data_IF_608753402798
#
_entry.id   IF_608753402798
#
_cell.length_a   1.000
_cell.length_b   1.000
_cell.length_c   1.000
_cell.angle_alpha   90.00
_cell.angle_beta   90.00
_cell.angle_gamma   90.00
#
_symmetry.space_group_name_H-M   'P 1'
#
loop_
_entity.id
_entity.type
_entity.pdbx_description
1 polymer ?
#
# COMPACT_ATOMS: atom_id res chain seq x y z
N UNK A 1 12.51 -18.55 11.56
CA UNK A 1 11.40 -18.11 11.96
C UNK A 1 11.77 -16.95 12.96
N UNK A 2 11.66 -15.87 13.17
CA UNK A 2 11.67 -14.68 14.33
C UNK A 2 10.47 -14.96 14.98
N UNK A 3 10.25 -15.43 15.53
CA UNK A 3 8.68 -15.26 16.73
C UNK A 3 8.72 -14.35 17.67
N UNK A 4 8.28 -13.16 17.10
CA UNK A 4 8.23 -11.91 17.87
C UNK A 4 6.84 -12.49 18.55
N UNK A 5 6.84 -12.53 19.65
CA UNK A 5 5.99 -12.80 20.94
C UNK A 5 5.63 -11.33 20.88
N UNK A 6 5.52 -10.51 19.91
CA UNK A 6 4.67 -8.90 20.70
C UNK A 6 3.42 -9.23 20.87
N UNK A 7 2.72 -8.44 22.08
CA UNK A 7 1.74 -8.16 22.37
C UNK A 7 0.93 -6.84 21.47
N UNK A 8 0.12 -6.81 20.87
CA UNK A 8 -0.52 -5.78 20.21
C UNK A 8 -2.10 -5.73 20.04
N UNK A 9 -2.29 -4.46 20.53
CA UNK A 9 -3.87 -3.81 20.78
C UNK A 9 -4.17 -2.78 19.71
N UNK A 10 -5.41 -2.81 19.48
CA UNK A 10 -5.79 -1.85 18.66
C UNK A 10 -6.27 -0.72 19.67
N UNK A 11 -6.05 0.68 19.46
CA UNK A 11 -6.60 2.06 19.92
C UNK A 11 -6.71 2.84 19.01
N UNK A 12 -7.35 3.99 19.47
CA UNK A 12 -7.27 5.22 18.58
C UNK A 12 -6.20 6.15 20.18
N UNK A 13 -5.44 6.80 18.43
CA UNK A 13 -4.53 7.75 19.45
C UNK A 13 -4.29 9.00 18.57
N UNK A 14 -4.22 9.85 19.20
CA UNK A 14 -4.20 11.37 19.08
C UNK A 14 -2.50 11.49 17.72
N UNK A 15 -2.57 11.85 16.52
CA UNK A 15 -1.94 12.28 16.06
C UNK A 15 -0.92 12.81 16.11
N UNK A 16 -0.85 13.81 17.11
CA UNK A 16 0.51 14.72 17.73
C UNK A 16 1.31 13.44 18.75
N UNK A 17 0.94 12.45 19.00
CA UNK A 17 1.73 11.73 19.83
C UNK A 17 2.73 10.68 18.90
N UNK A 18 2.10 10.83 17.98
CA UNK A 18 3.04 10.11 17.01
C UNK A 18 3.90 10.44 16.62
N UNK A 19 5.32 9.66 16.71
CA UNK A 19 6.75 9.98 15.95
C UNK A 19 7.34 9.19 15.10
N UNK A 20 8.00 9.60 14.19
CA UNK A 20 8.38 8.94 13.12
C UNK A 20 9.71 9.39 13.14
N UNK A 21 10.41 7.86 13.41
CA UNK A 21 11.98 7.47 13.95
C UNK A 21 12.85 8.00 12.23
N UNK A 22 13.66 8.60 12.32
CA UNK A 22 14.13 8.85 10.77
C UNK A 22 15.72 8.05 10.90
N UNK A 23 15.61 7.44 12.23
CA UNK A 23 17.25 6.94 11.86
C UNK A 23 16.76 5.50 11.11
N UNK A 24 15.49 5.22 10.84
CA UNK A 24 15.29 3.63 9.80
C UNK A 24 14.51 4.29 8.84
N UNK A 25 13.29 5.51 9.17
CA UNK A 25 12.20 5.47 8.18
C UNK A 25 12.94 6.54 7.20
N UNK A 26 12.35 6.53 5.59
CA UNK A 26 12.43 6.64 4.55
C UNK A 26 11.96 8.27 4.65
N UNK A 27 12.66 9.31 4.00
CA UNK A 27 11.92 11.00 3.83
C UNK A 27 10.53 10.61 3.16
N UNK A 28 9.49 11.31 3.46
CA UNK A 28 8.22 11.31 3.41
C UNK A 28 8.35 11.83 2.14
N UNK A 29 7.73 11.30 1.17
CA UNK A 29 7.44 11.68 -0.18
C UNK A 29 6.48 12.81 -0.65
N UNK A 30 6.38 14.04 -0.53
CA UNK A 30 5.03 15.00 -0.58
C UNK A 30 3.95 14.52 -2.14
N UNK A 31 4.70 14.03 -2.90
CA UNK A 31 3.92 13.49 -4.17
C UNK A 31 2.78 12.45 -4.11
N UNK A 32 3.37 11.59 -3.10
CA UNK A 32 2.90 10.29 -2.34
C UNK A 32 1.97 11.22 -1.77
N UNK A 33 2.22 11.90 -0.84
CA UNK A 33 1.01 12.13 0.24
C UNK A 33 -0.01 13.14 -0.63
N UNK A 34 0.51 13.87 -1.26
CA UNK A 34 -0.72 14.64 -2.57
C UNK A 34 -1.87 13.44 -2.76
N UNK A 35 -1.31 12.49 -3.53
CA UNK A 35 -1.85 11.34 -4.40
C UNK A 35 -2.93 10.72 -3.67
N UNK A 36 -2.45 10.47 -2.00
CA UNK A 36 -3.88 9.61 -1.25
C UNK A 36 -4.41 10.77 -0.94
N UNK A 37 -4.06 11.80 -0.48
CA UNK A 37 -5.35 12.62 -0.73
C UNK A 37 -6.50 13.12 -0.88
N UNK A 38 -5.75 13.30 -2.69
CA UNK A 38 -6.98 12.96 -3.67
C UNK A 38 -7.34 12.16 -3.73
N UNK A 39 -6.93 11.16 -4.28
CA UNK A 39 -7.96 9.64 -3.72
C UNK A 39 -8.41 9.52 -2.66
N UNK A 40 -8.29 9.99 -1.43
CA UNK A 40 -8.60 9.45 0.10
C UNK A 40 -9.66 8.71 0.05
N UNK A 41 -9.99 6.82 0.64
CA UNK A 41 -11.29 6.43 0.33
C UNK A 41 -10.94 6.04 1.99
N UNK A 42 -11.69 6.35 3.39
CA UNK A 42 -11.68 6.25 4.54
C UNK A 42 -11.42 3.97 4.09
N UNK A 43 -12.64 3.82 3.36
CA UNK A 43 -12.30 2.30 3.78
C UNK A 43 -11.23 1.62 3.16
N UNK A 44 -10.12 1.99 2.61
CA UNK A 44 -8.75 1.54 2.38
C UNK A 44 -7.80 2.19 3.16
N UNK A 45 -8.13 2.93 4.26
CA UNK A 45 -7.04 2.83 5.28
C UNK A 45 -6.92 2.02 6.34
N UNK A 46 -5.63 1.50 6.22
CA UNK A 46 -5.36 0.86 7.64
C UNK A 46 -4.93 1.22 8.39
N UNK A 47 -5.06 0.53 9.88
CA UNK A 47 -4.33 1.26 11.00
C UNK A 47 -2.71 1.62 10.64
N UNK A 48 -2.53 2.29 11.21
CA UNK A 48 -0.83 2.82 11.29
C UNK A 48 -0.37 1.71 12.71
N UNK A 49 0.60 1.27 12.33
CA UNK A 49 1.55 0.46 13.03
C UNK A 49 2.52 1.07 13.90
N UNK A 50 2.38 1.23 14.97
CA UNK A 50 3.26 1.77 15.99
C UNK A 50 3.27 0.75 17.52
N UNK A 51 4.76 1.38 17.75
CA UNK A 51 5.66 0.62 18.52
C UNK A 51 5.51 1.59 20.11
N UNK A 52 5.40 1.23 20.95
CA UNK A 52 5.08 2.13 22.11
C UNK A 52 6.58 1.67 23.26
N UNK A 53 7.26 2.71 22.70
CA UNK A 53 8.80 2.29 23.57
C UNK A 53 9.24 4.02 24.43
N UNK A 54 9.61 3.63 25.65
CA UNK A 54 10.66 5.07 26.22
C UNK A 54 9.01 6.20 26.17
N UNK A 55 7.85 5.29 26.40
CA UNK A 55 6.98 6.71 27.31
C UNK A 55 6.28 7.15 25.79
N UNK A 56 6.51 6.74 24.06
CA UNK A 56 6.78 7.55 22.92
C UNK A 56 6.04 6.36 22.22
N UNK A 57 5.44 7.05 21.30
CA UNK A 57 4.72 6.16 19.69
C UNK A 57 5.61 6.44 19.17
N UNK A 58 6.24 5.42 18.04
CA UNK A 58 6.94 5.68 17.24
C UNK A 58 6.30 4.63 15.93
N UNK A 59 5.98 5.52 14.89
CA UNK A 59 5.43 4.98 13.63
C UNK A 59 6.15 4.36 12.86
N UNK A 60 5.92 2.68 12.75
CA UNK A 60 7.08 2.02 11.68
C UNK A 60 6.79 1.61 10.54
N UNK A 61 5.16 1.85 10.06
CA UNK A 61 4.27 1.76 9.12
C UNK A 61 3.25 2.75 9.04
N UNK A 62 2.97 3.31 7.85
CA UNK A 62 1.74 4.14 7.64
C UNK A 62 2.18 5.26 7.68
N UNK A 63 3.20 6.03 7.98
CA UNK A 63 3.81 7.09 7.83
C UNK A 63 3.25 8.41 6.81
N UNK A 64 3.10 7.89 5.37
CA UNK A 64 2.50 8.68 4.58
C UNK A 64 1.22 8.66 4.88
N UNK A 65 0.27 7.78 5.00
CA UNK A 65 -0.71 7.66 5.62
C UNK A 65 -1.18 8.61 6.72
N UNK A 66 -0.47 8.40 7.87
CA UNK A 66 -0.89 9.81 8.54
C UNK A 66 0.18 11.38 8.37
N UNK A 67 0.64 10.87 7.12
CA UNK A 67 0.76 12.53 6.83
C UNK A 67 -0.36 13.32 6.17
N UNK A 68 -1.29 12.07 5.55
CA UNK A 68 -2.35 12.51 4.33
C UNK A 68 -3.24 12.86 5.50
N UNK A 69 -3.59 12.06 6.45
CA UNK A 69 -4.24 12.42 7.74
C UNK A 69 -4.32 13.91 8.41
N UNK A 70 -2.84 14.12 8.36
CA UNK A 70 -2.78 15.35 9.00
C UNK A 70 -3.31 16.92 8.07
N UNK A 71 -2.90 16.40 6.65
CA UNK A 71 -3.09 17.28 5.91
C UNK A 71 -4.71 17.68 5.20
N UNK A 72 -5.14 16.65 5.52
CA UNK A 72 -6.82 16.73 5.08
C UNK A 72 -7.77 17.64 6.02
N UNK A 73 -6.75 16.85 7.86
CA UNK A 73 -7.82 17.51 8.73
C UNK A 73 -6.38 17.83 10.00
N UNK A 74 -6.87 19.56 9.61
CA UNK A 74 -5.65 20.33 10.37
C UNK A 74 -6.08 20.35 11.98
N UNK A 75 -6.87 19.56 12.21
CA UNK A 75 -7.38 19.94 13.89
C UNK A 75 -6.52 19.02 14.27
N UNK A 76 -6.21 19.60 16.32
CA UNK A 76 -5.78 19.05 16.98
C UNK A 76 -5.73 18.05 17.41
N UNK A 77 -7.31 17.75 17.38
CA UNK A 77 -7.78 16.40 18.04
C UNK A 77 -8.06 15.73 17.30
N UNK A 78 -7.22 15.38 16.26
CA UNK A 78 -7.19 14.51 14.90
C UNK A 78 -6.52 13.18 16.01
N UNK A 79 -7.59 11.75 16.05
CA UNK A 79 -7.52 10.95 16.04
C UNK A 79 -7.51 9.96 14.86
N UNK A 80 -6.08 8.39 14.93
CA UNK A 80 -6.59 7.52 14.25
C UNK A 80 -6.19 6.26 14.56
N UNK A 81 -6.62 5.73 13.90
CA UNK A 81 -6.79 3.82 14.53
C UNK A 81 -5.43 3.81 14.18
N UNK A 82 -4.54 3.07 15.25
CA UNK A 82 -3.70 2.75 15.63
C UNK A 82 -3.29 1.05 15.57
N UNK A 83 -2.38 0.11 15.20
CA UNK A 83 -2.03 -0.99 16.14
C UNK A 83 -0.78 -0.92 16.57
N UNK A 84 -0.71 -1.05 17.81
CA UNK A 84 0.03 -0.87 18.96
C UNK A 84 0.69 -1.73 19.28
N UNK A 85 2.13 -1.68 19.02
CA UNK A 85 2.79 -3.05 19.55
C UNK A 85 3.95 -2.10 21.24
N UNK A 86 3.74 -3.47 21.74
CA UNK A 86 4.60 -3.26 22.69
C UNK A 86 5.83 -3.94 23.45
N UNK A 87 6.90 -3.71 23.24
CA UNK A 87 8.35 -4.44 23.76
C UNK A 87 8.86 -4.44 22.88
N UNK A 88 8.90 -3.73 21.81
CA UNK A 88 9.56 -3.58 20.72
C UNK A 88 10.90 -2.87 20.75
N UNK A 89 12.26 -3.48 20.35
CA UNK A 89 13.39 -2.12 20.03
C UNK A 89 13.27 -1.55 19.34
N UNK A 90 14.35 -0.59 18.30
CA UNK A 90 14.14 0.00 17.55
C UNK A 90 14.76 -0.97 16.47
N UNK A 91 15.32 -1.70 16.76
CA UNK A 91 16.03 -2.83 15.98
C UNK A 91 14.77 -3.43 15.46
N UNK A 92 14.16 -3.95 16.65
CA UNK A 92 12.79 -4.99 15.85
C UNK A 92 11.74 -4.02 14.67
N UNK A 93 11.39 -2.73 15.40
CA UNK A 93 11.26 -1.61 14.54
C UNK A 93 11.25 -1.56 13.21
N UNK A 94 13.20 -1.35 12.97
CA UNK A 94 13.14 -0.76 11.83
C UNK A 94 13.71 -2.32 11.01
N UNK A 95 13.18 -3.86 11.83
CA UNK A 95 13.15 -4.85 11.01
C UNK A 95 11.71 -5.04 10.08
N UNK A 96 11.21 -4.86 10.97
CA UNK A 96 9.25 -4.94 10.57
C UNK A 96 9.48 -4.05 9.26
N UNK A 97 10.00 -2.83 9.23
CA UNK A 97 9.32 -1.89 8.56
C UNK A 97 10.24 -2.41 7.09
N UNK A 98 11.57 -3.20 7.07
CA UNK A 98 12.01 -3.58 6.10
C UNK A 98 11.52 -5.10 5.23
N UNK A 99 11.42 -5.77 6.60
CA UNK A 99 10.02 -6.81 5.85
C UNK A 99 8.81 -6.49 4.98
N UNK A 100 8.00 -5.27 6.26
CA UNK A 100 6.62 -4.99 5.83
C UNK A 100 6.73 -4.24 4.12
N UNK A 101 7.85 -3.36 3.30
CA UNK A 101 8.21 -2.74 2.42
C UNK A 101 9.29 -4.00 1.28
N UNK A 102 9.23 -5.03 2.21
CA UNK A 102 10.02 -6.33 1.13
C UNK A 102 8.60 -6.89 0.45
N UNK A 103 7.71 -7.29 1.56
CA UNK A 103 6.67 -8.20 1.33
C UNK A 103 5.68 -7.64 0.77
N UNK A 104 5.60 -6.01 0.70
CA UNK A 104 4.47 -5.52 0.13
C UNK A 104 4.90 -5.08 -1.17
N UNK A 105 4.93 -6.02 -2.41
CA UNK A 105 5.26 -6.34 -3.75
C UNK A 105 4.25 -5.55 -3.96
N UNK A 106 3.97 -4.54 -5.00
CA UNK A 106 2.84 -3.73 -5.73
C UNK A 106 2.03 -5.55 -6.36
N UNK A 107 0.61 -5.22 -5.99
CA UNK A 107 -0.82 -6.16 -6.01
C UNK A 107 0.18 -6.32 -7.52
N UNK A 108 0.36 -7.56 -8.36
CA UNK A 108 0.26 -8.38 -9.55
C UNK A 108 -0.37 -7.21 -10.30
N UNK A 109 -0.10 -6.86 -11.33
CA UNK A 109 -1.18 -6.07 -12.51
C UNK A 109 -2.48 -7.10 -12.63
N UNK A 110 -2.32 -7.88 -13.15
CA UNK A 110 -2.70 -9.28 -13.40
C UNK A 110 -4.00 -9.58 -12.11
N UNK A 111 -3.19 -9.45 -10.76
CA UNK A 111 -4.41 -9.21 -9.67
C UNK A 111 -5.03 -8.03 -9.59
N UNK A 112 -4.58 -7.32 -9.92
CA UNK A 112 -5.47 -5.96 -9.76
C UNK A 112 -6.62 -5.98 -11.04
N UNK A 113 -5.95 -6.20 -12.05
CA UNK A 113 -6.84 -5.87 -13.28
C UNK A 113 -8.37 -7.09 -12.89
N UNK A 114 -7.82 -8.37 -12.77
CA UNK A 114 -8.70 -9.30 -11.93
C UNK A 114 -9.93 -8.86 -10.82
N UNK A 115 -9.38 -8.07 -10.01
CA UNK A 115 -10.13 -7.84 -8.92
C UNK A 115 -11.24 -6.54 -9.37
N UNK A 116 -10.24 -5.96 -10.56
CA UNK A 116 -11.18 -4.22 -11.01
C UNK A 116 -12.57 -5.48 -11.71
N UNK A 117 -12.37 -6.19 -12.65
CA UNK A 117 -13.02 -6.61 -13.57
C UNK A 117 -14.28 -7.47 -12.63
N UNK A 118 -14.12 -8.67 -11.20
CA UNK A 118 -14.51 -8.96 -10.94
C UNK A 118 -15.33 -7.65 -10.19
N UNK A 119 -15.15 -6.49 -9.57
CA UNK A 119 -16.10 -5.58 -9.02
C UNK A 119 -16.82 -4.84 -10.41
N UNK A 120 -16.82 -5.33 -11.41
CA UNK A 120 -17.40 -4.36 -12.51
C UNK A 120 -16.92 -2.84 -12.79
N UNK A 121 -15.94 -2.78 -12.33
CA UNK A 121 -15.03 -2.00 -13.19
C UNK A 121 -15.75 -1.00 -14.54
N UNK A 122 -16.38 0.09 -15.12
CA UNK A 122 -16.95 0.12 -16.49
C UNK A 122 -15.33 -0.06 -16.81
N UNK A 123 -14.46 0.41 -17.45
CA UNK A 123 -13.44 0.71 -18.26
C UNK A 123 -12.98 -0.64 -19.00
N UNK A 124 -12.22 -1.47 -17.67
CA UNK A 124 -12.18 -3.48 -17.25
C UNK A 124 -12.95 -4.01 -17.75
N UNK A 125 -14.01 -3.85 -17.61
CA UNK A 125 -15.09 -4.62 -18.22
C UNK A 125 -15.69 -4.16 -19.76
N UNK A 126 -15.84 -3.04 -20.08
CA UNK A 126 -15.77 -2.72 -21.44
C UNK A 126 -14.10 -3.53 -21.87
N UNK A 127 -13.21 -3.01 -21.60
CA UNK A 127 -12.03 -3.70 -21.89
C UNK A 127 -12.18 -4.93 -22.90
N UNK A 128 -12.37 -6.09 -21.60
CA UNK A 128 -12.60 -7.38 -21.56
C UNK A 128 -13.81 -7.85 -22.97
N UNK A 129 -14.87 -6.98 -22.76
CA UNK A 129 -15.51 -7.64 -24.06
C UNK A 129 -15.05 -6.99 -25.12
N UNK A 130 -14.24 -6.06 -25.22
CA UNK A 130 -13.79 -5.87 -26.74
C UNK A 130 -12.94 -6.74 -27.10
N UNK A 131 -11.93 -7.44 -26.11
CA UNK A 131 -11.02 -8.60 -26.26
C UNK A 131 -11.87 -9.82 -27.02
N UNK A 132 -12.72 -9.93 -26.24
CA UNK A 132 -13.90 -11.49 -26.92
C UNK A 132 -14.24 -11.12 -27.96
N UNK A 133 -15.13 -9.67 -28.11
CA UNK A 133 -15.37 -9.72 -29.79
C UNK A 133 -14.70 -9.61 -31.04
N UNK A 134 -12.78 -9.73 -30.67
CA UNK A 134 -11.79 -9.59 -31.12
C UNK A 134 -11.78 -11.43 -31.41
N UNK A 135 -12.63 -12.41 -30.90
CA UNK A 135 -12.09 -13.29 -31.01
C UNK A 135 -11.29 -14.26 -30.38
N UNK A 136 -10.72 -13.11 -29.03
CA UNK A 136 -9.81 -13.79 -28.17
C UNK A 136 -10.37 -13.54 -26.56
N UNK A 137 -9.25 -14.62 -25.89
CA UNK A 137 -9.90 -14.46 -24.46
C UNK A 137 -9.29 -13.64 -23.21
N UNK A 138 -9.53 -13.14 -22.37
CA UNK A 138 -8.64 -12.44 -21.64
C UNK A 138 -8.08 -13.70 -20.37
N UNK A 139 -7.20 -13.93 -20.49
CA UNK A 139 -6.30 -14.89 -19.19
C UNK A 139 -5.95 -14.45 -17.99
N UNK A 140 -6.15 -14.82 -16.81
CA UNK A 140 -5.86 -13.88 -15.91
C UNK A 140 -4.91 -14.89 -15.76
N UNK A 141 -4.28 -16.01 -15.72
CA UNK A 141 -3.44 -17.18 -15.34
C UNK A 141 -2.21 -16.70 -16.14
N UNK A 142 -1.56 -17.18 -15.50
CA UNK A 142 0.33 -16.77 -16.12
C UNK A 142 0.40 -17.67 -17.30
N UNK A 143 -0.32 -18.69 -17.72
CA UNK A 143 -0.55 -19.55 -18.84
C UNK A 143 -0.22 -18.91 -20.00
N UNK A 144 0.76 -19.40 -20.64
CA UNK A 144 0.99 -18.84 -22.29
C UNK A 144 0.14 -19.99 -23.47
N UNK A 145 -0.94 -19.75 -23.52
CA UNK A 145 -1.81 -20.21 -24.42
C UNK A 145 -2.36 -19.48 -25.67
N UNK A 146 -2.50 -20.14 -26.60
CA UNK A 146 -2.81 -19.72 -28.19
C UNK A 146 -4.03 -19.08 -28.07
N UNK A 147 -4.35 -17.96 -28.74
CA UNK A 147 -5.57 -17.41 -28.87
C UNK A 147 -6.23 -16.41 -27.55
N UNK A 148 -4.85 -16.47 -26.45
CA UNK A 148 -5.48 -15.43 -25.08
C UNK A 148 -4.45 -14.55 -24.82
N UNK A 149 -4.74 -13.52 -24.73
CA UNK A 149 -4.64 -12.15 -24.14
C UNK A 149 -4.00 -12.40 -22.61
N UNK A 150 -3.12 -12.37 -22.66
CA UNK A 150 -2.24 -12.78 -21.22
C UNK A 150 -2.38 -11.19 -21.10
N UNK A 151 -2.87 -10.78 -19.55
CA UNK A 151 -3.47 -9.18 -18.77
C UNK A 151 -1.83 -8.73 -18.46
N UNK A 152 -0.54 -9.07 -19.34
CA UNK A 152 1.09 -8.73 -19.21
C UNK A 152 1.46 -7.60 -20.15
N UNK A 153 0.16 -7.37 -21.08
CA UNK A 153 0.08 -6.10 -22.27
C UNK A 153 -0.20 -4.78 -21.06
N UNK A 154 -0.28 -4.89 -19.94
CA UNK A 154 -0.80 -3.63 -19.08
C UNK A 154 -0.03 -2.98 -18.21
N UNK A 155 1.57 -3.00 -18.41
CA UNK A 155 3.02 -2.74 -18.00
C UNK A 155 3.33 -1.94 -18.68
N UNK A 156 2.89 -0.48 -18.77
CA UNK A 156 3.50 0.99 -19.76
C UNK A 156 4.78 0.52 -19.72
N UNK A 157 5.27 0.42 -21.31
CA UNK A 157 6.53 0.07 -21.37
C UNK A 157 7.16 0.74 -20.78
N UNK A 158 8.19 0.87 -20.07
CA UNK A 158 9.52 1.41 -19.76
C UNK A 158 10.26 2.62 -20.77
N UNK A 159 10.06 4.25 -20.08
CA UNK A 159 10.69 5.13 -20.84
C UNK A 159 12.44 4.40 -21.50
N UNK A 160 12.67 3.34 -21.02
CA UNK A 160 14.25 2.65 -21.46
C UNK A 160 13.68 1.81 -22.68
N UNK A 161 12.81 1.13 -23.20
CA UNK A 161 12.22 0.09 -24.33
C UNK A 161 12.18 1.32 -25.66
N UNK A 162 11.97 2.18 -25.45
CA UNK A 162 12.05 3.29 -26.97
C UNK A 162 13.86 4.07 -27.43
N UNK A 163 14.54 3.93 -26.31
CA UNK A 163 15.83 3.78 -26.70
C UNK A 163 16.31 2.99 -27.35
N UNK A 164 15.95 1.91 -28.17
CA UNK A 164 17.02 0.78 -28.86
C UNK A 164 15.77 0.51 -29.77
N UNK A 165 15.49 1.69 -31.06
CA UNK A 165 15.00 1.40 -32.15
C UNK A 165 15.76 2.54 -32.85
#
# INVERSE_FOLDING_TARGET
MNNYNTKFKYCQLNARLLVVDKAYQREIQQDRVKRIVANFNPALVNPIKVSHRDGRYYVFDGQHTLASLRMQNHSPSLMVDCKVYEGLTQEDEARLFAEQNGISRAVESIAKFKALYAAGDVDVVEMVRLVERSGFYMDFSKSKTINRITCLLYTSPSPRDYAAS
#
